data_IF_630901621158
#
_entry.id   IF_630901621158
#
_cell.length_a   1.000
_cell.length_b   1.000
_cell.length_c   1.000
_cell.angle_alpha   90.00
_cell.angle_beta   90.00
_cell.angle_gamma   90.00
#
_symmetry.space_group_name_H-M   'P 1'
#
loop_
_entity.id
_entity.type
_entity.pdbx_description
1 polymer ?
#
# COMPACT_ATOMS: atom_id res chain seq x y z
N UNK A 1 -6.77 26.10 20.59
CA UNK A 1 -5.19 25.70 20.99
C UNK A 1 -4.83 26.61 19.83
N UNK A 2 -4.18 27.95 19.54
CA UNK A 2 -3.15 27.60 18.74
C UNK A 2 -1.72 27.06 18.42
N UNK A 3 -1.34 25.91 18.06
CA UNK A 3 -0.38 25.18 17.70
C UNK A 3 0.75 26.35 17.53
N UNK A 4 2.08 26.85 17.50
CA UNK A 4 2.57 27.25 16.80
C UNK A 4 3.24 26.30 15.84
N UNK A 5 3.72 27.06 15.10
CA UNK A 5 4.40 26.34 13.82
C UNK A 5 5.68 25.82 13.74
N UNK A 6 6.47 25.58 14.47
CA UNK A 6 7.58 24.73 15.13
C UNK A 6 7.38 23.29 16.18
N UNK A 7 6.34 23.83 16.73
CA UNK A 7 5.58 23.21 17.20
C UNK A 7 4.92 22.08 16.33
N UNK A 8 4.38 22.14 15.59
CA UNK A 8 3.76 21.49 14.76
C UNK A 8 4.69 21.05 13.76
N UNK A 9 5.55 21.41 12.92
CA UNK A 9 6.89 20.97 12.19
C UNK A 9 7.83 19.64 12.64
N UNK A 10 7.89 20.03 13.97
CA UNK A 10 8.24 18.82 15.13
C UNK A 10 7.47 17.65 15.69
N UNK A 11 6.54 17.43 15.76
CA UNK A 11 5.34 16.87 15.94
C UNK A 11 5.47 16.05 14.81
N UNK A 12 4.94 16.70 12.72
CA UNK A 12 5.23 15.96 12.37
C UNK A 12 6.34 15.27 12.00
N UNK A 13 7.57 15.88 11.97
CA UNK A 13 8.78 15.29 11.77
C UNK A 13 9.23 14.34 12.64
N UNK A 14 8.35 14.12 14.24
CA UNK A 14 8.55 13.30 15.09
C UNK A 14 7.65 11.76 14.45
N UNK A 15 6.40 11.87 14.16
CA UNK A 15 5.84 11.17 13.65
C UNK A 15 5.62 10.41 12.25
N UNK A 16 6.61 11.44 11.19
CA UNK A 16 7.35 10.74 10.41
C UNK A 16 8.86 10.15 10.25
N UNK A 17 9.54 10.13 11.58
CA UNK A 17 10.39 9.69 11.74
C UNK A 17 9.89 7.68 12.46
N UNK A 18 8.61 8.01 13.29
CA UNK A 18 7.85 6.80 13.61
C UNK A 18 7.53 5.99 12.73
N UNK A 19 6.65 6.69 11.32
CA UNK A 19 6.61 5.95 10.14
C UNK A 19 7.56 5.18 9.47
N UNK A 20 8.79 5.93 9.62
CA UNK A 20 10.31 5.96 8.44
C UNK A 20 10.56 4.27 9.16
N UNK A 21 10.66 4.39 10.83
CA UNK A 21 11.16 2.48 11.28
C UNK A 21 10.21 1.77 11.08
N UNK A 22 8.85 2.22 11.03
CA UNK A 22 8.11 1.50 10.95
C UNK A 22 8.14 0.75 9.61
N UNK A 23 8.42 1.38 8.53
CA UNK A 23 8.08 1.38 6.78
C UNK A 23 9.60 0.37 6.26
N UNK A 24 10.69 0.63 7.46
CA UNK A 24 12.09 -0.08 7.29
C UNK A 24 11.58 -1.37 7.44
N UNK A 25 10.87 -1.56 8.96
CA UNK A 25 10.29 -3.35 9.08
C UNK A 25 9.48 -4.01 8.15
N UNK A 26 8.46 -2.78 7.81
CA UNK A 26 7.68 -3.31 7.09
C UNK A 26 7.59 -3.69 5.86
N UNK A 27 8.05 -2.65 5.11
CA UNK A 27 8.27 -2.75 3.85
C UNK A 27 9.60 -4.02 3.67
N UNK A 28 10.58 -3.69 4.46
CA UNK A 28 11.48 -4.67 4.61
C UNK A 28 11.46 -6.02 4.41
N UNK A 29 10.36 -6.63 5.37
CA UNK A 29 9.57 -7.63 5.13
C UNK A 29 8.79 -8.14 4.65
N UNK A 30 8.15 -6.76 4.08
CA UNK A 30 7.16 -7.37 2.59
C UNK A 30 8.18 -7.84 1.49
N UNK A 31 9.08 -6.91 1.44
CA UNK A 31 9.84 -7.49 0.38
C UNK A 31 10.48 -9.06 0.16
N UNK A 32 10.92 -9.66 1.25
CA UNK A 32 11.10 -10.88 1.21
C UNK A 32 10.11 -12.05 1.86
N UNK A 33 9.24 -12.01 2.33
CA UNK A 33 7.71 -12.37 2.35
C UNK A 33 7.96 -13.41 1.70
N UNK A 34 7.34 -13.30 0.02
CA UNK A 34 6.78 -13.80 -0.65
C UNK A 34 7.80 -15.12 -1.02
N UNK A 35 9.28 -15.05 -1.07
CA UNK A 35 10.30 -15.22 -1.29
C UNK A 35 10.52 -16.43 0.07
N UNK A 36 10.25 -15.93 0.99
CA UNK A 36 10.39 -16.81 2.49
C UNK A 36 9.32 -18.12 2.41
N UNK A 37 7.93 -17.39 2.21
CA UNK A 37 6.71 -18.25 2.06
C UNK A 37 6.81 -19.70 1.18
N UNK A 38 7.68 -19.12 -0.20
CA UNK A 38 7.81 -20.22 -0.63
C UNK A 38 9.24 -20.83 -0.08
N UNK A 39 10.43 -20.33 0.22
CA UNK A 39 11.16 -21.66 0.39
C UNK A 39 10.47 -22.23 2.11
N UNK A 40 9.55 -21.99 2.62
CA UNK A 40 9.00 -22.83 3.77
C UNK A 40 7.51 -23.73 3.07
N UNK A 41 7.86 -23.90 1.48
CA UNK A 41 7.10 -24.93 0.76
C UNK A 41 5.27 -24.43 0.20
N UNK A 42 5.32 -22.58 0.94
CA UNK A 42 4.08 -22.40 0.11
C UNK A 42 4.24 -21.89 -1.21
N UNK A 43 2.66 -22.81 -1.67
CA UNK A 43 2.36 -22.69 -3.68
C UNK A 43 2.32 -20.77 -3.80
N UNK A 44 2.56 -20.70 -4.88
CA UNK A 44 2.23 -19.52 -5.44
C UNK A 44 0.70 -19.19 -5.18
N UNK A 45 -0.35 -20.07 -5.62
CA UNK A 45 -1.55 -19.97 -5.06
C UNK A 45 -1.71 -19.54 -3.63
N UNK A 46 -1.19 -19.82 -2.58
CA UNK A 46 -0.65 -20.06 -1.28
C UNK A 46 -0.94 -18.11 -0.81
N UNK A 47 0.96 -17.94 -1.23
CA UNK A 47 1.37 -16.90 -1.33
C UNK A 47 -0.02 -15.63 -2.19
N UNK A 48 -0.26 -15.70 -3.31
CA UNK A 48 -0.96 -14.59 -3.54
C UNK A 48 -2.33 -14.82 -2.81
N UNK A 49 -3.07 -15.70 -2.53
CA UNK A 49 -4.13 -15.63 -1.93
C UNK A 49 -3.58 -14.89 -0.06
N UNK A 50 -2.79 -15.63 0.54
CA UNK A 50 -2.67 -14.81 1.91
C UNK A 50 -2.13 -13.42 1.74
N UNK A 51 -1.21 -12.73 0.44
CA UNK A 51 -1.22 -11.22 -0.23
C UNK A 51 -2.54 -10.54 -0.47
N UNK A 52 -3.79 -11.20 -1.33
CA UNK A 52 -4.82 -10.60 -1.17
C UNK A 52 -5.60 -10.24 0.16
N UNK A 53 -5.65 -11.71 0.83
CA UNK A 53 -6.46 -12.06 2.20
C UNK A 53 -6.16 -10.55 3.03
N UNK A 54 -4.64 -10.67 3.54
CA UNK A 54 -4.19 -9.55 3.95
C UNK A 54 -4.33 -8.06 3.51
N UNK A 55 -4.42 -7.84 2.70
CA UNK A 55 -4.69 -6.09 1.94
C UNK A 55 -6.14 -5.70 1.94
N UNK A 56 -7.37 -7.28 2.09
CA UNK A 56 -8.66 -6.94 2.33
C UNK A 56 -8.87 -6.96 3.62
N UNK A 57 -8.28 -7.90 4.69
CA UNK A 57 -8.53 -7.14 5.58
C UNK A 57 -7.67 -5.83 5.99
N UNK A 58 -6.90 -5.31 6.02
CA UNK A 58 -5.52 -4.36 5.89
C UNK A 58 -7.09 -3.27 5.39
N UNK A 59 -7.94 -3.06 4.68
CA UNK A 59 -9.13 -2.07 3.66
C UNK A 59 -10.13 -2.20 4.84
N UNK A 60 -10.96 -3.04 5.05
CA UNK A 60 -12.14 -3.53 5.52
C UNK A 60 -11.36 -3.00 7.60
N UNK A 61 -10.92 -3.23 8.15
CA UNK A 61 -10.38 -2.94 9.11
C UNK A 61 -9.97 -1.49 9.36
N UNK A 62 -9.71 -0.77 8.84
CA UNK A 62 -9.23 0.48 8.79
C UNK A 62 -10.54 1.31 9.17
N UNK A 63 -11.38 1.00 8.08
CA UNK A 63 -12.87 1.39 8.19
C UNK A 63 -13.48 1.50 9.65
N UNK A 64 -13.16 0.14 10.13
CA UNK A 64 -13.70 -0.46 11.62
C UNK A 64 -12.43 0.40 13.07
N UNK A 65 -11.62 0.58 12.50
CA UNK A 65 -10.25 1.08 13.52
C UNK A 65 -10.84 2.44 13.42
N UNK A 66 -10.43 3.40 12.36
CA UNK A 66 -11.24 4.44 12.53
C UNK A 66 -12.27 5.63 12.69
N UNK A 67 -13.21 4.91 12.61
CA UNK A 67 -14.46 4.64 13.36
C UNK A 67 -14.49 4.48 14.79
N UNK A 68 -13.86 3.54 15.41
CA UNK A 68 -13.79 2.91 16.76
C UNK A 68 -12.73 3.76 17.49
N UNK A 69 -11.63 4.11 16.96
CA UNK A 69 -10.64 5.57 17.55
C UNK A 69 -11.68 6.84 17.37
N UNK A 70 -12.43 7.44 16.59
CA UNK A 70 -13.01 8.45 16.18
C UNK A 70 -14.23 8.63 17.73
N UNK A 71 -14.40 7.17 18.44
CA UNK A 71 -15.94 7.40 18.62
C UNK A 71 -15.30 6.96 20.40
N UNK A 72 -13.93 6.43 20.61
CA UNK A 72 -13.58 5.71 22.06
C UNK A 72 -12.27 7.27 22.25
N UNK A 73 -12.00 8.11 21.25
CA UNK A 73 -10.94 8.98 21.18
C UNK A 73 -9.57 8.39 21.58
N UNK A 74 -9.26 7.27 21.80
CA UNK A 74 -7.98 6.50 21.98
C UNK A 74 -7.47 6.20 21.01
N UNK A 75 -6.66 7.52 20.20
CA UNK A 75 -5.94 7.00 19.06
C UNK A 75 -4.23 6.69 19.57
N UNK A 76 -4.15 7.30 20.43
CA UNK A 76 -2.78 6.43 20.67
C UNK A 76 -2.72 4.87 21.07
N UNK A 77 -3.76 4.10 21.93
CA UNK A 77 -3.82 2.89 21.89
C UNK A 77 -3.69 2.43 20.51
N UNK A 78 -4.93 2.65 19.52
CA UNK A 78 -4.48 2.03 18.30
C UNK A 78 -3.38 2.39 17.38
N UNK A 79 -2.74 3.36 17.81
CA UNK A 79 -1.19 3.73 17.29
C UNK A 79 -0.14 2.81 18.07
N UNK A 80 -0.36 2.50 19.30
CA UNK A 80 0.61 1.80 19.96
C UNK A 80 0.42 0.01 19.64
N UNK A 81 -0.78 -0.05 19.72
CA UNK A 81 -0.94 -1.65 19.28
C UNK A 81 -0.89 -2.03 17.55
N UNK A 82 -0.80 -1.11 16.86
CA UNK A 82 -0.69 -1.11 15.78
C UNK A 82 0.60 -1.24 15.08
N UNK A 83 1.70 -0.26 16.00
CA UNK A 83 3.26 -0.29 15.42
C UNK A 83 3.83 -1.68 16.00
N UNK A 84 3.59 -1.81 17.59
CA UNK A 84 3.52 -3.08 18.16
C UNK A 84 3.27 -4.39 17.66
N UNK A 85 2.22 -4.40 16.79
CA UNK A 85 2.18 -5.28 16.01
C UNK A 85 3.21 -5.54 14.82
N UNK A 86 4.08 -4.72 14.69
CA UNK A 86 4.89 -4.89 14.08
C UNK A 86 6.00 -6.00 13.88
N UNK A 87 6.18 -6.04 15.27
CA UNK A 87 7.07 -7.03 16.23
C UNK A 87 7.30 -8.18 15.40
N UNK A 88 5.92 -8.96 14.87
CA UNK A 88 5.21 -9.83 14.33
C UNK A 88 6.89 -10.33 13.13
N UNK A 89 7.06 -9.02 12.61
CA UNK A 89 7.82 -9.13 11.13
C UNK A 89 9.59 -9.75 11.46
N UNK A 90 9.94 -9.22 12.28
CA UNK A 90 10.72 -10.03 12.88
C UNK A 90 11.17 -11.66 13.28
N UNK A 91 9.84 -11.63 13.96
CA UNK A 91 9.26 -12.83 14.54
C UNK A 91 9.29 -13.99 13.37
N UNK A 92 9.35 -13.54 12.05
CA UNK A 92 9.27 -14.61 11.00
C UNK A 92 10.39 -15.25 10.80
N UNK A 93 11.67 -14.96 11.79
CA UNK A 93 12.48 -15.33 11.68
C UNK A 93 12.57 -16.78 12.46
N UNK A 94 11.96 -17.04 12.84
CA UNK A 94 11.43 -18.20 14.21
C UNK A 94 10.81 -18.92 13.66
N UNK A 95 10.06 -18.27 12.60
CA UNK A 95 8.29 -19.24 12.16
C UNK A 95 9.19 -20.87 11.70
N UNK A 96 8.42 -21.59 12.27
CA UNK A 96 9.10 -22.97 12.23
C UNK A 96 8.03 -23.32 10.67
N UNK A 97 7.10 -22.80 10.31
CA UNK A 97 6.19 -23.58 9.00
C UNK A 97 5.85 -22.03 8.39
N UNK A 98 5.37 -22.09 6.88
CA UNK A 98 4.73 -21.33 6.25
C UNK A 98 3.27 -21.27 7.21
N UNK A 99 2.57 -21.57 7.79
CA UNK A 99 1.56 -21.85 8.40
C UNK A 99 1.49 -20.52 9.66
N UNK A 100 2.53 -21.14 10.37
CA UNK A 100 2.78 -20.04 11.38
C UNK A 100 3.21 -18.56 10.69
N UNK A 101 3.94 -18.59 9.96
CA UNK A 101 4.20 -17.52 9.26
C UNK A 101 3.44 -16.68 8.11
N UNK A 102 2.06 -17.38 7.80
CA UNK A 102 0.98 -16.68 7.38
C UNK A 102 0.40 -15.87 8.44
N UNK A 103 0.23 -16.53 9.67
CA UNK A 103 -0.91 -15.85 10.87
C UNK A 103 0.61 -14.28 11.04
N UNK A 104 1.67 -14.47 11.21
CA UNK A 104 2.77 -13.12 11.54
C UNK A 104 1.97 -12.29 10.07
N UNK A 105 2.50 -12.38 9.19
CA UNK A 105 1.98 -11.80 7.77
C UNK A 105 0.19 -10.94 7.85
N UNK A 106 -0.71 -12.02 8.72
CA UNK A 106 -2.09 -11.15 8.19
C UNK A 106 -1.78 -10.44 9.91
N UNK A 107 -1.33 -10.74 10.73
CA UNK A 107 -1.27 -9.93 12.08
C UNK A 107 -0.38 -8.40 11.61
N UNK A 108 0.72 -8.43 10.75
CA UNK A 108 1.36 -7.16 10.53
C UNK A 108 0.03 -6.51 9.87
N UNK A 109 -0.92 -6.80 8.93
CA UNK A 109 -1.61 -6.23 8.43
C UNK A 109 -2.80 -5.31 9.17
N UNK A 110 -3.26 -6.33 10.07
CA UNK A 110 -4.25 -5.94 11.25
C UNK A 110 -3.63 -4.59 11.79
N UNK A 111 -2.15 -4.87 12.10
CA UNK A 111 -1.12 -3.62 13.23
C UNK A 111 -0.87 -2.55 11.79
N UNK A 112 -1.30 -2.45 10.47
CA UNK A 112 -0.80 -1.27 9.74
C UNK A 112 -2.17 -0.68 9.66
N UNK A 113 -3.72 -1.77 9.57
CA UNK A 113 -5.14 -1.42 9.54
C UNK A 113 -5.32 -0.48 11.37
N UNK A 114 -4.76 -0.74 12.26
CA UNK A 114 -4.98 -0.27 13.33
C UNK A 114 -4.38 1.28 13.67
N UNK A 115 -2.93 1.15 13.23
CA UNK A 115 -1.68 2.56 13.69
C UNK A 115 -2.52 3.43 12.40
N UNK A 116 -2.87 3.32 11.17
CA UNK A 116 -2.92 4.37 10.01
C UNK A 116 -3.92 5.07 10.06
N UNK A 117 -5.38 5.36 10.73
CA UNK A 117 -6.61 6.17 10.81
C UNK A 117 -6.16 6.89 12.20
N UNK A 118 -5.46 6.35 12.90
CA UNK A 118 -5.39 7.12 14.07
C UNK A 118 -4.29 7.96 13.82
N UNK A 119 -3.10 7.83 13.34
CA UNK A 119 -1.70 8.19 12.60
C UNK A 119 -1.96 9.22 11.91
N UNK A 120 -2.76 9.51 10.99
CA UNK A 120 -3.50 10.48 10.39
C UNK A 120 -4.07 11.93 10.74
N UNK A 121 -4.94 11.38 11.47
CA UNK A 121 -5.96 11.69 12.56
C UNK A 121 -5.24 13.08 13.57
N UNK A 122 -4.04 12.64 14.46
CA UNK A 122 -3.05 13.37 14.95
C UNK A 122 -2.50 14.16 13.73
N UNK A 123 -1.82 13.44 12.85
CA UNK A 123 -1.05 14.25 12.12
C UNK A 123 -2.11 15.48 11.14
N UNK A 124 -3.56 15.45 11.09
CA UNK A 124 -4.52 16.00 10.53
C UNK A 124 -4.56 17.41 11.61
N UNK A 125 -4.77 16.95 12.74
CA UNK A 125 -4.54 17.91 13.85
C UNK A 125 -3.47 19.08 14.00
N UNK A 126 -2.08 18.53 14.07
CA UNK A 126 -1.17 19.17 13.87
C UNK A 126 -0.92 20.14 12.53
N UNK A 127 -1.33 19.81 11.60
CA UNK A 127 -1.72 20.02 9.97
C UNK A 127 -2.32 21.73 9.80
N UNK A 128 -2.99 22.22 11.06
CA UNK A 128 -3.45 23.38 11.10
C UNK A 128 -2.33 24.59 11.13
N UNK A 129 -1.21 23.89 11.86
CA UNK A 129 -0.20 25.19 12.05
C UNK A 129 0.89 25.73 11.25
N UNK A 130 0.91 24.67 10.18
CA UNK A 130 2.02 24.92 9.17
C UNK A 130 1.22 24.09 7.52
N UNK A 131 -0.19 24.46 7.75
CA UNK A 131 -0.75 23.85 6.73
C UNK A 131 -0.39 22.36 5.64
N UNK A 132 -1.58 21.75 5.63
CA UNK A 132 -1.98 20.02 5.83
C UNK A 132 -1.09 19.80 4.68
N UNK A 133 -0.80 20.33 3.28
CA UNK A 133 -0.02 19.63 2.23
C UNK A 133 1.34 19.73 2.71
N UNK A 134 1.88 20.75 3.48
CA UNK A 134 3.15 20.94 4.07
C UNK A 134 3.16 19.54 4.76
N UNK A 135 2.39 19.14 5.70
CA UNK A 135 2.80 18.21 6.93
C UNK A 135 2.36 16.25 6.03
N UNK A 136 1.95 16.67 5.61
CA UNK A 136 1.40 15.21 4.60
C UNK A 136 2.71 14.81 4.08
N UNK A 137 3.15 15.53 3.44
CA UNK A 137 4.01 16.10 2.40
C UNK A 137 5.31 15.72 3.03
N UNK A 138 6.14 16.33 3.98
CA UNK A 138 7.14 16.15 5.01
C UNK A 138 6.70 14.50 5.88
N UNK A 139 5.58 14.59 5.52
CA UNK A 139 5.08 12.49 6.65
C UNK A 139 5.47 11.82 5.32
N UNK A 140 5.08 12.17 4.26
CA UNK A 140 5.05 10.88 2.76
C UNK A 140 6.48 10.50 2.28
N UNK A 141 7.09 11.76 2.63
CA UNK A 141 8.64 11.79 2.34
C UNK A 141 9.62 11.00 3.51
N UNK A 142 9.19 10.80 4.59
CA UNK A 142 9.95 9.98 5.59
C UNK A 142 9.30 9.00 5.42
N UNK A 143 8.07 8.52 5.01
CA UNK A 143 7.57 7.39 4.60
C UNK A 143 8.14 6.46 3.36
N UNK A 144 8.98 7.16 2.46
CA UNK A 144 8.95 6.74 1.05
C UNK A 144 10.53 6.00 1.36
N UNK A 145 11.14 7.07 1.92
CA UNK A 145 12.73 6.89 3.11
C UNK A 145 12.59 5.54 3.38
N UNK A 146 11.38 4.90 3.86
CA UNK A 146 11.25 3.92 4.86
C UNK A 146 11.17 2.83 4.12
N UNK A 147 10.13 3.09 2.89
CA UNK A 147 9.53 2.06 1.94
C UNK A 147 10.68 1.51 0.81
N UNK A 148 11.69 2.75 0.46
CA UNK A 148 12.84 1.77 -0.21
C UNK A 148 14.40 1.32 1.08
N UNK A 149 14.35 2.43 1.79
CA UNK A 149 15.36 1.94 2.69
C UNK A 149 15.03 0.65 3.63
N UNK A 150 13.92 0.17 3.57
CA UNK A 150 14.15 -1.13 4.26
C UNK A 150 14.27 -2.51 3.46
N UNK A 151 13.40 -2.42 2.70
CA UNK A 151 13.98 -3.45 1.17
C UNK A 151 15.56 -3.29 1.07
N UNK A 152 16.03 -2.21 1.37
CA UNK A 152 17.70 -2.31 0.67
C UNK A 152 18.37 -2.68 1.93
N UNK A 153 18.01 -2.53 3.25
CA UNK A 153 18.83 -2.84 4.17
C UNK A 153 18.72 -4.37 4.51
N UNK A 154 17.38 -5.22 3.83
CA UNK A 154 16.88 -6.78 4.02
C UNK A 154 17.49 -6.99 2.71
N UNK A 155 18.01 -6.61 1.51
CA UNK A 155 18.67 -7.35 0.54
C UNK A 155 20.59 -7.13 1.23
N UNK A 156 21.03 -6.15 1.50
CA UNK A 156 22.11 -6.05 2.50
C UNK A 156 22.28 -7.15 3.30
N UNK A 157 21.40 -7.62 4.25
CA UNK A 157 20.91 -8.34 5.28
C UNK A 157 21.33 -9.97 4.85
N UNK A 158 21.04 -10.05 3.55
CA UNK A 158 20.47 -11.16 2.68
C UNK A 158 22.13 -11.48 1.99
N UNK A 159 22.28 -10.51 1.82
CA UNK A 159 23.74 -10.75 0.92
C UNK A 159 24.83 -11.27 2.13
N UNK A 160 25.07 -10.62 2.56
CA UNK A 160 26.00 -10.74 4.27
C UNK A 160 26.01 -11.71 4.74
N UNK A 161 24.60 -12.13 5.21
CA UNK A 161 24.04 -13.64 5.80
C UNK A 161 24.54 -15.27 4.80
N UNK A 162 24.67 -14.79 4.10
CA UNK A 162 24.98 -15.55 2.52
C UNK A 162 23.23 -16.68 2.58
N UNK A 163 22.08 -15.54 2.51
CA UNK A 163 20.98 -15.91 2.42
C UNK A 163 20.22 -16.50 3.28
N UNK A 164 20.62 -16.08 4.39
CA UNK A 164 20.11 -16.90 6.00
C UNK A 164 18.66 -15.99 6.35
N UNK A 165 17.20 -16.34 5.97
CA UNK A 165 15.96 -16.18 6.31
C UNK A 165 15.88 -15.16 7.47
N UNK A 166 16.31 -16.51 8.09
CA UNK A 166 16.10 -16.30 9.95
C UNK A 166 16.98 -15.03 10.53
N UNK A 167 18.20 -15.51 10.13
CA UNK A 167 18.78 -14.10 10.71
C UNK A 167 18.73 -12.90 10.36
N UNK A 168 18.08 -12.71 8.69
CA UNK A 168 17.27 -11.42 8.08
C UNK A 168 16.47 -10.99 8.95
N UNK A 169 15.52 -11.61 9.25
CA UNK A 169 14.37 -11.44 9.74
C UNK A 169 14.22 -11.01 11.01
N UNK A 170 15.65 -11.57 11.99
CA UNK A 170 15.58 -11.03 13.44
C UNK A 170 16.43 -9.87 13.63
N UNK A 171 17.32 -9.35 12.53
CA UNK A 171 17.87 -8.27 12.48
C UNK A 171 17.41 -7.34 12.33
N UNK A 172 16.06 -6.97 12.28
CA UNK A 172 14.81 -6.16 11.90
C UNK A 172 14.21 -5.80 12.99
N UNK A 173 14.87 -6.69 14.12
CA UNK A 173 14.36 -6.30 15.93
C UNK A 173 15.53 -4.87 16.00
N UNK A 174 16.15 -4.86 15.43
CA UNK A 174 17.08 -3.34 15.30
C UNK A 174 16.26 -2.14 14.98
N UNK A 175 15.90 -2.24 13.62
CA UNK A 175 14.85 -0.94 14.03
C UNK A 175 13.23 -1.14 14.13
N UNK A 176 13.13 -2.11 14.60
CA UNK A 176 11.97 -2.44 15.13
C UNK A 176 11.78 -1.67 17.06
N UNK A 177 13.38 -1.57 17.03
CA UNK A 177 13.97 -0.85 18.76
C UNK A 177 14.07 0.32 18.77
N UNK A 178 14.72 1.26 17.32
CA UNK A 178 14.54 2.78 17.20
C UNK A 178 12.66 2.72 16.86
N UNK A 179 12.32 2.13 16.27
CA UNK A 179 10.42 2.87 16.28
C UNK A 179 10.34 2.85 17.80
N UNK A 180 10.28 1.91 18.62
CA UNK A 180 9.77 1.78 19.79
C UNK A 180 10.18 2.99 20.59
N UNK A 181 11.34 3.51 20.76
CA UNK A 181 11.82 4.55 20.97
C UNK A 181 11.49 5.78 20.72
N UNK A 182 11.44 6.10 18.98
CA UNK A 182 10.69 6.68 18.60
C UNK A 182 9.25 7.01 19.19
N UNK A 183 8.41 6.37 19.12
CA UNK A 183 6.95 6.13 19.29
C UNK A 183 6.86 6.73 20.50
N UNK A 184 7.71 5.96 21.76
CA UNK A 184 7.73 6.60 23.29
C UNK A 184 7.68 8.11 23.08
N UNK A 185 8.66 8.57 22.64
CA UNK A 185 8.81 9.89 22.55
C UNK A 185 8.08 10.50 21.99
N UNK A 186 7.88 10.26 20.49
CA UNK A 186 6.24 10.93 19.89
C UNK A 186 5.43 11.12 21.12
N UNK A 187 5.12 9.97 21.98
CA UNK A 187 3.58 10.05 22.96
C UNK A 187 4.17 11.07 24.10
N UNK A 188 5.37 11.21 24.40
CA UNK A 188 5.83 12.12 25.28
C UNK A 188 5.66 13.42 25.08
N UNK A 189 6.05 13.79 23.98
CA UNK A 189 5.85 15.29 23.19
C UNK A 189 4.77 15.98 22.82
N UNK A 190 3.71 14.33 22.60
CA UNK A 190 2.67 14.78 21.59
C UNK A 190 1.44 14.15 22.10
N UNK A 191 1.15 13.31 22.84
CA UNK A 191 0.22 12.24 23.20
C UNK A 191 -0.53 13.14 24.29
N UNK A 192 -0.32 13.65 24.95
CA UNK A 192 -1.61 14.28 25.99
C UNK A 192 -2.10 15.71 25.37
N UNK A 193 -1.60 15.99 24.54
CA UNK A 193 -1.70 18.04 24.43
C UNK A 193 -2.58 17.84 22.79
N UNK A 194 -2.54 16.50 21.79
CA UNK A 194 -3.41 16.32 20.90
C UNK A 194 -4.59 15.71 20.49
N UNK A 195 -5.39 15.99 21.10
CA UNK A 195 -6.57 15.37 20.64
C UNK A 195 -7.23 15.46 19.47
N UNK A 196 -7.69 14.41 18.60
CA UNK A 196 -8.21 15.01 17.18
C UNK A 196 -9.93 15.67 17.74
N UNK A 197 -10.20 16.66 16.79
CA UNK A 197 -11.85 17.15 17.23
C UNK A 197 -12.05 16.29 15.70
N UNK A 198 -13.14 15.74 16.17
CA UNK A 198 -14.17 14.81 15.49
C UNK A 198 -14.96 15.71 14.84
N UNK A 199 -14.68 16.76 13.22
CA UNK A 199 -15.50 17.16 12.48
C UNK A 199 -16.68 16.73 12.35
N UNK A 200 -17.96 17.29 12.83
CA UNK A 200 -19.42 16.90 12.46
C UNK A 200 -18.60 17.09 10.97
N UNK A 201 -19.80 15.70 10.38
CA UNK A 201 -19.63 15.64 9.18
C UNK A 201 -20.42 16.67 8.29
N UNK A 202 -19.96 17.19 7.20
CA UNK A 202 -20.42 18.47 6.87
C UNK A 202 -21.74 18.10 6.37
N UNK A 203 -22.51 19.10 6.83
CA UNK A 203 -24.32 18.32 6.12
C UNK A 203 -24.40 19.10 4.86
N UNK A 204 -24.66 18.11 4.22
CA UNK A 204 -24.86 17.94 2.85
C UNK A 204 -25.25 17.02 2.33
N UNK A 205 -25.44 17.14 0.82
CA UNK A 205 -26.02 15.85 0.05
C UNK A 205 -25.23 14.65 0.38
N UNK A 206 -25.26 13.47 0.68
CA UNK A 206 -24.47 12.44 0.97
C UNK A 206 -24.98 11.11 -0.08
N UNK A 207 -25.60 11.13 -1.03
CA UNK A 207 -26.16 10.53 -2.05
C UNK A 207 -24.93 10.44 -3.02
N UNK A 208 -24.53 9.31 -2.91
CA UNK A 208 -23.41 8.93 -4.34
C UNK A 208 -24.32 8.43 -5.15
N UNK A 209 -23.81 8.97 -6.28
CA UNK A 209 -24.14 9.00 -7.50
C UNK A 209 -23.96 7.16 -8.53
N UNK A 210 -24.62 6.90 -9.68
CA UNK A 210 -24.07 5.97 -10.66
C UNK A 210 -22.85 5.93 -10.99
N UNK A 211 -22.18 7.00 -11.36
CA UNK A 211 -21.05 7.06 -12.16
C UNK A 211 -20.05 6.77 -11.29
N UNK A 212 -20.47 7.26 -10.06
CA UNK A 212 -19.25 6.74 -8.36
C UNK A 212 -19.48 4.95 -8.41
N UNK A 213 -20.51 4.73 -8.33
CA UNK A 213 -20.43 3.34 -8.59
C UNK A 213 -19.87 2.70 -9.83
N UNK A 214 -19.79 3.02 -10.79
CA UNK A 214 -19.23 2.49 -11.94
C UNK A 214 -17.83 2.76 -11.96
N UNK A 215 -17.35 3.77 -11.60
CA UNK A 215 -16.09 4.09 -11.36
C UNK A 215 -15.12 2.93 -10.55
N UNK A 216 -16.09 2.61 -9.55
CA UNK A 216 -15.52 1.75 -8.22
C UNK A 216 -15.17 0.22 -8.68
N UNK A 217 -16.44 -0.07 -9.49
CA UNK A 217 -16.60 -1.43 -10.36
C UNK A 217 -14.73 -1.47 -11.04
N UNK A 218 -15.00 -0.27 -11.81
CA UNK A 218 -13.84 -0.42 -12.87
C UNK A 218 -12.69 -0.73 -12.10
N UNK A 219 -12.65 0.20 -11.27
CA UNK A 219 -10.89 0.02 -10.57
C UNK A 219 -11.00 -1.29 -9.63
N UNK A 220 -11.90 -1.85 -9.59
CA UNK A 220 -12.11 -2.75 -8.47
C UNK A 220 -11.67 -4.25 -9.69
N UNK A 221 -12.43 -4.19 -10.86
CA UNK A 221 -11.93 -5.15 -12.08
C UNK A 221 -10.41 -5.02 -12.51
N UNK A 222 -10.31 -3.76 -12.97
CA UNK A 222 -8.77 -3.53 -12.73
C UNK A 222 -7.32 -3.95 -11.88
N UNK A 223 -7.99 -4.06 -10.80
CA UNK A 223 -7.33 -4.49 -9.41
C UNK A 223 -7.20 -5.97 -9.86
N UNK A 224 -8.96 -7.08 -10.02
CA UNK A 224 -8.43 -8.22 -10.51
C UNK A 224 -8.20 -8.93 -11.52
N UNK A 225 -7.71 -7.76 -12.37
CA UNK A 225 -6.55 -7.89 -13.66
C UNK A 225 -5.43 -7.54 -13.31
N UNK A 226 -4.38 -7.33 -12.02
CA UNK A 226 -3.29 -6.75 -12.08
C UNK A 226 -2.83 -8.09 -11.14
N UNK A 227 -1.26 -8.52 -11.57
CA UNK A 227 -0.33 -9.13 -10.92
C UNK A 227 -0.42 -8.65 -9.69
N UNK A 228 -0.45 -9.37 -8.42
CA UNK A 228 0.14 -8.19 -7.23
C UNK A 228 1.61 -8.94 -7.17
N UNK A 229 2.30 -7.91 -6.63
CA UNK A 229 4.33 -7.45 -6.72
C UNK A 229 4.11 -8.76 -5.77
N UNK A 230 3.68 -9.91 -5.13
CA UNK A 230 4.45 -10.49 -4.07
C UNK A 230 4.52 -11.96 -5.19
N UNK A 231 3.49 -11.69 -6.54
CA UNK A 231 3.65 -12.81 -7.03
C UNK A 231 5.01 -12.79 -8.02
N UNK A 232 5.10 -11.52 -8.16
CA UNK A 232 6.00 -10.75 -9.25
C UNK A 232 7.05 -11.06 -8.43
N UNK A 233 7.75 -11.29 -7.20
CA UNK A 233 8.85 -11.62 -5.81
C UNK A 233 9.14 -12.81 -5.97
N UNK A 234 7.44 -13.42 -6.02
CA UNK A 234 7.59 -15.24 -6.13
C UNK A 234 8.72 -15.80 -7.60
N UNK A 235 7.85 -15.44 -8.32
CA UNK A 235 8.08 -15.76 -9.61
C UNK A 235 9.78 -15.81 -9.79
N UNK A 236 10.01 -14.04 -9.36
CA UNK A 236 11.82 -13.56 -9.01
C UNK A 236 12.65 -14.96 -8.16
N UNK A 237 11.97 -15.07 -7.68
CA UNK A 237 12.56 -16.32 -6.63
C UNK A 237 12.32 -17.64 -6.97
N UNK A 238 11.90 -17.87 -7.93
CA UNK A 238 11.92 -19.29 -9.04
C UNK A 238 12.96 -19.41 -9.91
N UNK A 239 13.86 -17.75 -10.23
CA UNK A 239 14.36 -17.73 -11.48
C UNK A 239 15.82 -17.58 -11.15
N UNK A 240 16.32 -17.05 -9.96
CA UNK A 240 17.25 -16.76 -9.60
C UNK A 240 18.01 -17.81 -8.84
N UNK A 241 18.96 -17.88 -9.01
CA UNK A 241 19.97 -18.95 -8.08
C UNK A 241 19.71 -18.83 -6.61
N UNK A 242 19.77 -19.93 -5.84
CA UNK A 242 20.14 -20.00 -4.69
C UNK A 242 21.22 -18.81 -3.99
N UNK A 243 21.86 -19.35 -4.11
CA UNK A 243 23.03 -18.06 -4.16
C UNK A 243 22.85 -16.57 -4.08
N UNK A 244 22.04 -16.23 -4.83
CA UNK A 244 21.76 -14.67 -5.52
C UNK A 244 20.27 -14.58 -5.08
N UNK A 245 19.74 -15.01 -3.54
CA UNK A 245 18.12 -14.75 -3.42
C UNK A 245 18.12 -13.49 -2.89
N UNK A 246 19.55 -12.91 -2.59
CA UNK A 246 19.05 -11.35 -2.03
C UNK A 246 18.90 -10.40 -3.22
N UNK A 247 19.20 -10.47 -4.39
CA UNK A 247 18.44 -9.68 -5.58
C UNK A 247 16.54 -9.41 -5.13
N UNK A 248 15.95 -10.46 -4.45
CA UNK A 248 14.52 -10.56 -4.50
C UNK A 248 14.01 -9.22 -3.55
N UNK A 249 14.94 -9.03 -2.58
CA UNK A 249 14.44 -7.65 -2.24
C UNK A 249 15.06 -6.22 -3.14
N UNK A 250 15.94 -6.55 -3.62
CA UNK A 250 16.33 -5.53 -4.74
C UNK A 250 15.35 -4.96 -5.43
N UNK A 251 14.51 -6.16 -5.99
CA UNK A 251 13.24 -6.26 -7.12
C UNK A 251 12.41 -5.35 -6.88
N UNK A 252 12.39 -5.57 -5.11
CA UNK A 252 11.55 -4.63 -4.83
C UNK A 252 11.38 -3.27 -4.53
N UNK A 253 12.85 -3.12 -4.61
CA UNK A 253 13.22 -1.77 -4.16
C UNK A 253 13.25 -1.24 -5.38
N UNK A 254 13.41 -1.57 -6.66
CA UNK A 254 13.14 -0.74 -7.78
C UNK A 254 11.60 -0.31 -8.04
N UNK A 255 10.90 -1.35 -7.91
CA UNK A 255 9.23 -1.26 -7.68
C UNK A 255 9.27 0.08 -6.64
N UNK A 256 9.57 0.52 -5.53
CA UNK A 256 9.12 1.75 -4.85
C UNK A 256 10.31 2.68 -5.08
N UNK A 257 11.27 2.32 -5.65
CA UNK A 257 11.96 3.51 -6.43
C UNK A 257 11.53 4.49 -7.60
N UNK A 258 10.68 3.36 -8.56
CA UNK A 258 9.44 3.70 -9.45
C UNK A 258 8.45 3.95 -9.23
N UNK A 259 8.32 3.88 -8.28
CA UNK A 259 6.17 4.07 -7.43
C UNK A 259 6.57 5.70 -7.20
N UNK A 260 7.57 6.25 -6.19
CA UNK A 260 7.38 7.04 -5.51
C UNK A 260 7.46 8.86 -6.93
N UNK A 261 8.32 8.72 -7.70
CA UNK A 261 8.22 9.42 -8.91
C UNK A 261 7.70 9.86 -9.55
N UNK A 262 6.71 8.68 -10.11
CA UNK A 262 5.22 8.78 -10.84
C UNK A 262 4.25 9.06 -9.86
N UNK A 263 4.38 8.56 -9.39
CA UNK A 263 3.10 8.79 -7.94
C UNK A 263 3.07 10.55 -8.10
N UNK A 264 4.26 11.40 -7.53
CA UNK A 264 4.09 12.93 -8.17
C UNK A 264 3.88 13.17 -9.80
N UNK A 265 4.84 12.53 -10.80
CA UNK A 265 4.01 13.15 -12.26
C UNK A 265 2.58 12.70 -12.14
N UNK A 266 2.33 11.98 -12.04
CA UNK A 266 0.95 11.41 -11.83
C UNK A 266 -0.37 12.16 -11.91
N UNK A 267 0.27 12.81 -10.56
CA UNK A 267 -0.51 13.79 -9.55
C UNK A 267 -0.72 15.01 -10.55
N UNK A 268 0.20 15.57 -10.93
CA UNK A 268 0.67 17.09 -11.30
C UNK A 268 -0.24 16.58 -12.35
N UNK A 269 0.08 15.52 -13.85
CA UNK A 269 -0.58 15.58 -15.08
C UNK A 269 -2.08 14.95 -14.70
N UNK A 270 -2.47 14.76 -13.83
CA UNK A 270 -4.22 14.45 -13.57
C UNK A 270 -4.57 15.52 -13.09
N UNK A 271 -4.15 16.94 -12.41
CA UNK A 271 -4.88 18.04 -12.15
C UNK A 271 -4.92 19.00 -13.82
N UNK A 272 -4.03 18.32 -14.44
CA UNK A 272 -4.02 19.20 -16.28
C UNK A 272 -5.23 18.46 -17.10
N UNK A 273 -5.21 17.57 -16.92
CA UNK A 273 -5.92 15.91 -18.33
C UNK A 273 -7.33 15.91 -17.12
N UNK A 274 -7.44 15.36 -15.93
CA UNK A 274 -8.49 15.28 -15.36
C UNK A 274 -8.67 13.66 -15.65
N UNK A 275 -9.87 13.10 -14.59
CA UNK A 275 -10.27 11.71 -15.27
C UNK A 275 -10.06 10.62 -16.46
N UNK A 276 -9.52 11.95 -17.41
CA UNK A 276 -9.22 10.61 -18.41
C UNK A 276 -7.90 10.22 -18.36
N UNK A 277 -7.26 10.79 -17.57
CA UNK A 277 -5.66 10.14 -17.33
C UNK A 277 -5.93 8.67 -16.68
N UNK A 278 -6.79 8.31 -15.98
CA UNK A 278 -6.73 6.83 -15.24
C UNK A 278 -7.36 5.64 -16.37
N UNK A 279 -7.11 5.81 -17.34
CA UNK A 279 -6.51 5.33 -18.75
C UNK A 279 -5.80 4.82 -18.42
N UNK A 280 -4.63 5.13 -18.47
CA UNK A 280 -3.39 5.07 -18.47
C UNK A 280 -2.75 3.90 -17.22
N UNK A 281 -3.02 3.86 -16.43
CA UNK A 281 -2.82 2.83 -15.51
C UNK A 281 -3.63 1.31 -15.81
N UNK A 282 -4.82 1.29 -16.07
CA UNK A 282 -5.41 0.56 -16.36
C UNK A 282 -5.10 -0.30 -17.43
N UNK A 283 -4.39 0.25 -18.65
CA UNK A 283 -3.67 0.07 -20.16
C UNK A 283 -2.41 -0.19 -19.60
N UNK A 284 -1.94 0.13 -18.66
CA UNK A 284 0.01 -0.21 -17.96
C UNK A 284 -0.36 -2.05 -17.42
N UNK A 285 -1.46 -1.50 -16.95
CA UNK A 285 -1.65 -3.19 -15.67
C UNK A 285 -1.56 -4.40 -16.63
N UNK A 286 -0.96 -4.02 -18.09
CA UNK A 286 -1.45 -5.64 -18.89
C UNK A 286 0.28 -6.07 -18.65
N UNK A 287 1.13 -4.77 -18.94
CA UNK A 287 2.82 -4.75 -18.87
C UNK A 287 3.50 -5.88 -17.67
N UNK A 288 2.89 -5.96 -16.69
CA UNK A 288 3.86 -6.52 -15.82
C UNK A 288 3.66 -8.41 -15.66
N UNK A 289 1.94 -8.65 -15.91
CA UNK A 289 2.35 -9.81 -16.72
C UNK A 289 2.79 -10.11 -17.68
N UNK A 290 2.79 -9.43 -18.79
CA UNK A 290 3.14 -9.75 -20.50
C UNK A 290 4.56 -9.80 -19.83
N UNK A 291 5.51 -8.61 -19.09
CA UNK A 291 7.03 -9.27 -19.07
C UNK A 291 7.34 -10.64 -18.52
N UNK A 292 6.43 -11.04 -16.94
CA UNK A 292 6.30 -12.17 -16.45
C UNK A 292 6.24 -13.66 -17.13
N UNK A 293 5.36 -13.21 -18.60
CA UNK A 293 5.04 -14.79 -19.18
C UNK A 293 5.96 -14.97 -19.92
N UNK A 294 7.50 -14.21 -20.05
CA UNK A 294 9.02 -14.55 -20.83
C UNK A 294 9.98 -15.50 -19.82
N UNK A 295 9.75 -14.79 -18.33
CA UNK A 295 10.23 -15.93 -17.67
C UNK A 295 11.72 -15.89 -17.31
N UNK A 296 12.48 -14.50 -17.79
CA UNK A 296 13.72 -14.38 -17.27
C UNK A 296 14.20 -13.20 -16.30
N UNK A 297 15.42 -13.44 -15.82
CA UNK A 297 15.52 -12.26 -14.65
C UNK A 297 15.30 -11.02 -15.22
N UNK A 298 16.14 -10.33 -16.45
CA UNK A 298 15.51 -9.46 -17.01
C UNK A 298 14.23 -8.21 -17.27
N UNK A 299 13.46 -9.64 -17.58
CA UNK A 299 11.54 -9.96 -17.99
C UNK A 299 11.03 -9.46 -16.45
N UNK A 300 11.89 -10.24 -15.41
CA UNK A 300 11.27 -10.01 -14.12
C UNK A 300 11.41 -8.33 -13.73
N UNK A 301 12.80 -7.46 -13.82
CA UNK A 301 13.48 -6.33 -13.56
C UNK A 301 12.04 -5.21 -15.06
N UNK A 302 11.69 -5.54 -15.66
CA UNK A 302 11.21 -5.38 -16.60
C UNK A 302 9.21 -5.40 -15.97
N UNK A 303 8.94 -6.35 -15.26
CA UNK A 303 7.58 -6.36 -14.59
C UNK A 303 7.58 -5.43 -13.12
N UNK A 304 9.10 -5.52 -12.42
CA UNK A 304 8.85 -4.70 -11.54
C UNK A 304 9.12 -2.92 -11.70
N UNK A 305 9.70 -2.87 -12.54
CA UNK A 305 9.45 -1.45 -13.35
C UNK A 305 7.91 -0.94 -13.66
N UNK A 306 7.05 -1.76 -14.14
CA UNK A 306 5.84 -1.85 -14.60
C UNK A 306 4.84 -1.91 -13.84
N UNK A 307 5.29 -2.49 -13.00
CA UNK A 307 4.45 -2.18 -11.88
C UNK A 307 5.05 -1.34 -10.81
N UNK A 308 5.89 -0.69 -10.86
CA UNK A 308 5.64 0.33 -9.61
C UNK A 308 5.31 1.66 -10.46
N UNK A 309 5.32 1.92 -11.89
CA UNK A 309 4.77 2.51 -12.90
C UNK A 309 3.06 2.62 -12.83
N UNK A 310 2.40 1.40 -12.37
CA UNK A 310 0.94 1.23 -12.13
C UNK A 310 0.51 2.05 -11.24
N UNK A 311 1.80 1.26 -9.78
CA UNK A 311 1.50 1.66 -8.42
C UNK A 311 1.28 3.12 -8.11
N UNK A 312 2.42 3.67 -8.79
CA UNK A 312 2.65 5.30 -8.49
C UNK A 312 1.80 6.61 -9.27
N UNK A 313 0.90 5.82 -10.20
CA UNK A 313 0.19 6.21 -10.83
C UNK A 313 -1.73 5.56 -9.73
N UNK A 314 -1.57 4.30 -9.68
CA UNK A 314 -2.74 4.11 -8.74
C UNK A 314 -3.11 4.71 -7.38
N UNK A 315 -1.65 4.71 -6.46
CA UNK A 315 -2.13 6.08 -5.17
C UNK A 315 -2.07 7.42 -5.16
N UNK A 316 -1.53 7.69 -6.33
CA UNK A 316 -2.27 9.07 -6.52
C UNK A 316 -3.65 9.34 -7.10
N UNK A 317 -3.67 8.95 -8.38
CA UNK A 317 -4.80 9.52 -9.28
C UNK A 317 -6.40 8.59 -8.57
N UNK A 318 -6.00 7.37 -8.62
CA UNK A 318 -7.33 6.78 -8.18
C UNK A 318 -7.67 7.34 -7.17
N UNK A 319 -7.01 7.92 -6.13
CA UNK A 319 -7.81 8.74 -4.85
C UNK A 319 -8.34 10.07 -4.88
N UNK A 320 -7.79 10.59 -6.19
CA UNK A 320 -7.90 12.12 -6.77
C UNK A 320 -9.34 12.06 -7.15
N UNK A 321 -9.41 11.24 -8.07
CA UNK A 321 -11.00 11.11 -8.61
C UNK A 321 -11.48 10.87 -8.18
N UNK A 322 -11.85 9.93 -6.65
CA UNK A 322 -12.73 9.90 -5.91
C UNK A 322 -13.10 11.42 -5.52
N UNK A 323 -12.39 12.17 -4.92
CA UNK A 323 -12.69 14.00 -4.41
C UNK A 323 -13.01 14.54 -5.28
N UNK A 324 -13.43 14.42 -6.72
CA UNK A 324 -14.57 14.52 -7.78
C UNK A 324 -15.63 14.20 -7.99
N UNK A 325 -15.48 12.99 -7.80
CA UNK A 325 -16.94 12.24 -7.64
C UNK A 325 -17.76 12.12 -6.52
N UNK A 326 -17.51 12.22 -5.61
CA UNK A 326 -17.69 12.14 -4.30
C UNK A 326 -18.51 13.69 -3.64
N UNK A 327 -19.56 14.31 -3.61
CA UNK A 327 -19.90 14.93 -2.65
C UNK A 327 -19.28 15.21 -1.01
N UNK A 328 -18.64 16.53 -0.74
CA UNK A 328 -18.25 16.72 0.28
C UNK A 328 -18.48 16.15 1.77
N UNK A 329 -20.16 16.27 1.88
CA UNK A 329 -20.36 15.15 2.79
C UNK A 329 -20.81 13.88 2.61
N UNK A 330 -19.93 12.94 1.81
CA UNK A 330 -20.43 11.89 1.65
C UNK A 330 -19.07 11.61 1.24
N UNK A 331 -17.88 12.18 1.42
CA UNK A 331 -16.07 11.71 1.22
C UNK A 331 -15.73 10.18 1.96
N UNK A 332 -16.14 10.78 2.83
CA UNK A 332 -15.73 9.35 4.52
C UNK A 332 -15.57 8.02 3.61
N UNK A 333 -17.24 7.85 3.32
CA UNK A 333 -18.72 6.56 2.77
C UNK A 333 -17.51 6.56 1.74
N UNK A 334 -17.51 7.35 0.58
CA UNK A 334 -17.04 7.26 -0.76
C UNK A 334 -15.24 6.82 -1.03
N UNK A 335 -14.38 7.04 0.06
CA UNK A 335 -13.41 6.19 0.57
C UNK A 335 -13.63 5.19 0.95
N UNK A 336 -14.22 4.63 1.47
CA UNK A 336 -14.52 3.31 2.36
C UNK A 336 -15.16 2.23 1.31
N UNK A 337 -16.16 3.03 0.29
CA UNK A 337 -16.36 2.12 -0.81
C UNK A 337 -15.50 1.60 -1.82
N UNK A 338 -14.63 2.51 -2.15
CA UNK A 338 -13.72 2.69 -2.94
C UNK A 338 -12.63 1.94 -2.31
N UNK A 339 -12.37 1.59 -1.19
CA UNK A 339 -11.26 0.76 -0.33
C UNK A 339 -11.64 -0.75 -0.06
N UNK A 340 -13.16 -0.69 -0.08
CA UNK A 340 -13.73 -2.16 -0.32
C UNK A 340 -13.78 -2.93 -1.70
N UNK A 341 -13.83 -1.81 -2.87
CA UNK A 341 -13.64 -2.50 -4.17
C UNK A 341 -11.82 -2.97 -4.29
N UNK A 342 -11.33 -2.02 -4.06
CA UNK A 342 -9.66 -2.45 -4.44
C UNK A 342 -9.30 -3.68 -3.50
N UNK A 343 -10.02 -3.82 -2.15
CA UNK A 343 -9.40 -4.87 -1.57
C UNK A 343 -10.51 -6.39 -2.08
N UNK A 344 -11.60 -6.09 -2.42
CA UNK A 344 -12.15 -7.34 -3.44
C UNK A 344 -11.28 -8.01 -4.37
N UNK A 345 -10.91 -6.34 -5.30
CA UNK A 345 -10.12 -6.66 -6.28
C UNK A 345 -8.61 -7.55 -5.90
N UNK A 346 -8.12 -7.06 -5.04
CA UNK A 346 -6.83 -8.14 -4.71
C UNK A 346 -7.00 -9.67 -3.86
N UNK A 347 -8.13 -9.57 -3.04
CA UNK A 347 -8.23 -10.96 -2.46
C UNK A 347 -8.86 -11.74 -3.60
N UNK A 348 -9.02 -11.55 -5.04
CA UNK A 348 -9.52 -12.32 -5.84
C UNK A 348 -8.38 -12.63 -6.92
N UNK A 349 -7.33 -11.01 -7.41
CA UNK A 349 -6.53 -11.46 -8.04
C UNK A 349 -5.15 -12.47 -7.39
N UNK A 350 -5.20 -12.36 -6.50
CA UNK A 350 -4.32 -13.39 -5.40
C UNK A 350 -4.26 -14.48 -5.84
N UNK A 351 -5.65 -15.41 -5.48
CA UNK A 351 -5.28 -16.68 -5.96
C UNK A 351 -5.49 -16.96 -7.87
N UNK A 352 -5.58 -16.04 -7.96
CA UNK A 352 -6.00 -16.60 -10.00
C UNK A 352 -4.86 -16.85 -10.46
N UNK A 353 -3.86 -15.61 -10.34
CA UNK A 353 -2.44 -15.00 -10.45
C UNK A 353 -1.71 -16.24 -10.14
N UNK A 354 -1.67 -16.52 -8.74
CA UNK A 354 -0.93 -18.03 -8.29
C UNK A 354 -1.38 -19.14 -8.89
N UNK A 355 -2.60 -19.00 -9.50
CA UNK A 355 -2.98 -20.14 -10.79
C UNK A 355 -2.30 -20.68 -11.75
N UNK A 356 -2.52 -19.00 -12.19
CA UNK A 356 -1.68 -18.80 -13.51
C UNK A 356 -0.04 -19.24 -13.61
N UNK A 357 0.57 -18.31 -11.86
CA UNK A 357 1.75 -18.63 -12.29
C UNK A 357 2.55 -20.70 -12.11
N UNK A 358 1.61 -21.49 -11.55
CA UNK A 358 1.85 -22.91 -11.05
C UNK A 358 1.48 -23.54 -12.76
N UNK A 359 0.23 -22.85 -13.59
CA UNK A 359 -0.09 -23.09 -14.65
C UNK A 359 1.32 -23.32 -15.88
N UNK A 360 1.28 -23.98 -16.90
CA UNK A 360 2.42 -23.77 -18.04
C UNK A 360 1.71 -22.93 -19.04
N UNK A 361 0.32 -22.51 -19.13
CA UNK A 361 -0.31 -21.75 -20.14
C UNK A 361 -0.05 -20.36 -19.98
N UNK A 362 0.90 -19.90 -21.22
CA UNK A 362 1.47 -18.70 -20.77
C UNK A 362 0.20 -17.39 -21.53
N UNK A 363 -0.56 -18.43 -22.72
CA UNK A 363 -1.37 -17.28 -23.20
C UNK A 363 -2.63 -16.87 -22.06
N UNK A 364 -3.40 -18.13 -21.67
CA UNK A 364 -4.68 -17.70 -20.87
C UNK A 364 -4.17 -16.36 -20.07
N UNK A 365 -3.34 -16.13 -19.05
CA UNK A 365 -3.12 -15.03 -18.15
C UNK A 365 -2.95 -13.44 -18.83
N UNK A 366 -2.26 -13.72 -19.98
CA UNK A 366 -2.49 -12.68 -20.89
C UNK A 366 -3.65 -12.33 -21.44
N UNK A 367 -4.47 -13.43 -21.97
CA UNK A 367 -5.92 -12.88 -22.83
C UNK A 367 -7.15 -12.82 -21.15
N UNK A 368 -6.84 -13.54 -20.35
CA UNK A 368 -7.47 -12.94 -18.67
C UNK A 368 -7.34 -11.30 -18.24
N UNK A 369 -6.06 -10.52 -18.33
CA UNK A 369 -5.40 -9.48 -18.11
C UNK A 369 -5.78 -8.49 -19.38
N UNK A 370 -5.65 -8.86 -20.39
CA UNK A 370 -6.32 -7.97 -21.72
C UNK A 370 -8.03 -8.02 -21.32
N UNK A 371 -8.72 -8.72 -21.15
CA UNK A 371 -10.27 -8.70 -21.27
C UNK A 371 -10.71 -8.15 -19.63
N UNK A 372 -9.70 -8.22 -18.70
CA UNK A 372 -10.44 -7.37 -17.60
C UNK A 372 -10.03 -6.24 -17.46
N UNK A 373 -8.68 -5.92 -18.49
CA UNK A 373 -8.58 -4.03 -18.60
C UNK A 373 -9.07 -3.80 -19.51
N UNK A 374 -10.00 -4.15 -20.79
CA UNK A 374 -10.69 -3.58 -21.11
C UNK A 374 -11.70 -3.34 -21.13
N UNK A 375 -12.78 -4.34 -20.09
CA UNK A 375 -13.51 -4.03 -19.57
C UNK A 375 -13.88 -2.96 -18.73
N UNK A 376 -13.01 -3.14 -17.83
CA UNK A 376 -12.24 -1.93 -16.86
C UNK A 376 -12.49 -0.46 -17.38
N UNK A 377 -11.94 -0.54 -18.70
CA UNK A 377 -11.89 0.74 -19.31
C UNK A 377 -12.94 0.95 -20.00
N UNK A 378 -13.72 0.18 -20.71
CA UNK A 378 -14.94 0.61 -21.09
C UNK A 378 -15.77 1.00 -19.45
N UNK A 379 -15.69 0.18 -18.53
CA UNK A 379 -16.56 0.83 -17.39
C UNK A 379 -16.40 2.40 -16.82
N UNK A 380 -15.00 2.70 -16.92
CA UNK A 380 -14.52 3.79 -16.63
C UNK A 380 -14.89 4.61 -17.61
N UNK A 381 -14.82 4.82 -19.10
CA UNK A 381 -15.35 5.61 -19.89
C UNK A 381 -16.68 5.95 -19.85
N UNK A 382 -17.73 4.63 -19.24
CA UNK A 382 -19.03 4.81 -19.09
C UNK A 382 -19.40 5.82 -17.82
N UNK A 383 -18.56 5.77 -16.91
CA UNK A 383 -18.72 6.68 -15.72
C UNK A 383 -18.04 8.12 -15.85
N UNK A 384 -17.58 8.49 -16.94
CA UNK A 384 -16.85 10.25 -17.09
C UNK A 384 -17.85 10.28 -18.61
N UNK A 385 -18.98 9.66 -19.23
CA UNK A 385 -19.51 10.56 -20.10
C UNK A 385 -20.68 11.74 -19.74
N UNK A 386 -21.16 11.70 -18.36
CA UNK A 386 -21.63 12.56 -17.73
C UNK A 386 -21.52 13.72 -16.60
N UNK A 387 -19.93 13.82 -16.48
CA UNK A 387 -19.57 15.16 -15.59
C UNK A 387 -19.90 15.79 -16.42
N UNK A 388 -20.45 16.83 -16.53
CA UNK A 388 -20.70 17.93 -16.76
C UNK A 388 -19.48 18.83 -16.74
N UNK A 389 -18.86 19.47 -18.35
CA UNK A 389 -17.88 20.28 -17.86
C UNK A 389 -18.54 21.59 -16.96
N UNK A 390 -18.38 21.52 -15.85
CA UNK A 390 -18.29 22.47 -14.81
C UNK A 390 -16.61 23.31 -15.22
N UNK A 391 -16.44 23.99 -16.02
CA UNK A 391 -15.52 24.92 -15.67
C UNK A 391 -14.51 25.46 -14.66
N UNK A 392 -13.60 24.30 -14.61
CA UNK A 392 -12.63 25.15 -13.62
C UNK A 392 -12.26 26.72 -13.73
N UNK A 393 -12.93 27.58 -13.81
CA UNK A 393 -12.74 28.85 -13.88
C UNK A 393 -11.44 28.75 -12.77
N UNK A 394 -10.21 29.50 -12.82
CA UNK A 394 -8.94 29.53 -11.48
C UNK A 394 -9.30 30.58 -10.80
#
# INVERSE_FOLDING_TARGET
MKISSRTAYITVATMGIVSLFGDVVYEGGRSLIPEYLKFLGASAILVGTVTGAGEFIGYILRLVSGSLADRTKAYWVFIFLGYGLIAVVPLLGLAPSYEIAIIFVILERVGKALRSPSRDAVISVVSKGIGSGKAFGLHELLDQIGAIGGPSLVAAMMFWSSNNYSSTFILLFIPFAALVVALLYAYKKVGRNVQPEVKEAAKGNKRLDKHFYLYNVAIGLSTVGLIPVALILYKGASIVEPSQQWLIPVLYVVVQAVDAPIALIAGLAFDRVGIKMLVLPLAASFLPMLFISYGGLTEVILACIAYGVVLGMQESIYRAAISGLAPAGARGTAYGIFNMFLGLGVIVAGPIFGLFLESQLMILPLAYVAVTQVAAIFLLLQSTKHTPDEEISL
#
